data_IF_294038693031
#
_entry.id   IF_294038693031
#
_cell.length_a   1.000
_cell.length_b   1.000
_cell.length_c   1.000
_cell.angle_alpha   90.00
_cell.angle_beta   90.00
_cell.angle_gamma   90.00
#
_symmetry.space_group_name_H-M   'P 1'
#
loop_
_entity.id
_entity.type
_entity.pdbx_description
1 polymer ?
#
# COMPACT_ATOMS: atom_id res chain seq x y z
N UNK A 1 12.38 -33.93 -9.72
CA UNK A 1 10.92 -33.69 -9.37
C UNK A 1 10.65 -32.84 -7.86
N UNK A 2 11.90 -33.51 -6.66
CA UNK A 2 11.72 -33.43 -5.27
C UNK A 2 13.17 -31.93 -5.25
N UNK A 3 13.90 -31.80 -6.15
CA UNK A 3 15.00 -30.58 -6.44
C UNK A 3 14.16 -29.44 -5.99
N UNK A 4 13.40 -29.25 -7.48
CA UNK A 4 12.42 -28.25 -7.75
C UNK A 4 11.63 -27.36 -6.73
N UNK A 5 11.01 -28.17 -5.99
CA UNK A 5 10.10 -28.35 -4.80
C UNK A 5 10.85 -27.64 -3.73
N UNK A 6 12.18 -28.18 -3.09
CA UNK A 6 13.24 -27.88 -2.72
C UNK A 6 13.81 -26.65 -2.58
N UNK A 7 13.94 -25.91 -4.09
CA UNK A 7 14.72 -24.54 -4.25
C UNK A 7 13.47 -23.63 -4.21
N UNK A 8 12.19 -23.83 -4.28
CA UNK A 8 11.13 -22.80 -4.01
C UNK A 8 11.03 -23.16 -2.40
N UNK A 9 11.39 -23.70 -1.92
CA UNK A 9 11.09 -23.36 -0.30
C UNK A 9 12.20 -22.80 0.38
N UNK A 10 13.30 -22.96 0.02
CA UNK A 10 14.75 -22.23 0.03
C UNK A 10 14.38 -21.15 -0.47
N UNK A 11 14.29 -20.79 -1.47
CA UNK A 11 13.83 -19.39 -1.74
C UNK A 11 12.77 -18.43 -0.69
N UNK A 12 12.02 -19.31 -0.60
CA UNK A 12 11.20 -18.50 0.85
C UNK A 12 11.41 -18.09 2.07
N UNK A 13 12.52 -19.03 2.91
CA UNK A 13 13.47 -18.25 3.74
C UNK A 13 14.32 -17.19 3.61
N UNK A 14 15.11 -17.31 2.08
CA UNK A 14 15.81 -16.31 1.20
C UNK A 14 15.05 -15.06 1.38
N UNK A 15 13.72 -14.80 1.31
CA UNK A 15 13.02 -13.66 0.54
C UNK A 15 12.50 -12.82 2.09
N UNK A 16 12.14 -13.65 3.40
CA UNK A 16 12.14 -13.31 4.38
C UNK A 16 13.38 -12.74 5.51
N UNK A 17 14.71 -13.72 5.00
CA UNK A 17 15.56 -13.55 5.79
C UNK A 17 16.24 -12.44 5.23
N UNK A 18 16.19 -11.90 3.82
CA UNK A 18 16.24 -10.87 3.05
C UNK A 18 15.92 -9.93 3.86
N UNK A 19 14.21 -9.96 4.03
CA UNK A 19 13.39 -8.11 4.29
C UNK A 19 13.66 -7.98 6.11
N UNK A 20 14.17 -9.10 6.66
CA UNK A 20 14.80 -8.95 8.08
C UNK A 20 16.12 -8.30 8.14
N UNK A 21 16.79 -8.35 7.05
CA UNK A 21 18.63 -7.39 6.46
C UNK A 21 18.59 -6.24 6.43
N UNK A 22 17.01 -5.92 5.69
CA UNK A 22 16.99 -4.70 5.25
C UNK A 22 16.36 -4.04 6.36
N UNK A 23 15.50 -4.39 7.11
CA UNK A 23 15.21 -3.90 8.23
C UNK A 23 16.04 -3.66 9.42
N UNK A 24 16.94 -4.21 9.72
CA UNK A 24 18.12 -4.21 10.60
C UNK A 24 18.97 -3.18 9.95
N UNK A 25 19.66 -3.34 8.63
CA UNK A 25 20.29 -1.78 7.67
C UNK A 25 19.49 -0.95 8.46
N UNK A 26 18.10 -0.78 7.56
CA UNK A 26 17.52 0.63 8.08
C UNK A 26 17.60 1.17 9.30
N UNK A 27 17.76 0.26 10.80
CA UNK A 27 17.76 0.84 11.92
C UNK A 27 19.68 1.28 12.03
N UNK A 28 20.37 0.49 11.74
CA UNK A 28 21.87 1.14 11.35
C UNK A 28 22.58 2.37 11.10
N UNK A 29 21.46 2.45 9.61
CA UNK A 29 21.44 3.48 9.25
C UNK A 29 20.90 5.27 10.01
N UNK A 30 19.82 4.93 10.44
CA UNK A 30 18.96 5.81 10.91
C UNK A 30 20.11 6.13 12.58
N UNK A 31 20.22 5.32 13.38
CA UNK A 31 20.88 5.15 14.24
C UNK A 31 22.19 6.21 14.27
N UNK A 32 23.24 5.67 12.98
CA UNK A 32 24.38 6.89 12.46
C UNK A 32 23.93 7.72 11.95
N UNK A 33 22.79 8.26 11.54
CA UNK A 33 22.60 9.85 11.21
C UNK A 33 22.25 10.50 12.17
N UNK A 34 21.30 9.80 13.30
CA UNK A 34 20.82 10.52 14.72
C UNK A 34 22.18 10.82 15.45
N UNK A 35 23.29 9.88 15.14
CA UNK A 35 24.21 10.46 16.20
C UNK A 35 25.00 11.47 15.44
N UNK A 36 25.32 11.24 14.23
CA UNK A 36 26.15 12.33 13.48
C UNK A 36 25.60 13.50 13.99
N UNK A 37 23.65 13.96 13.85
CA UNK A 37 22.87 15.05 13.47
C UNK A 37 23.59 15.75 14.95
N UNK A 38 24.00 15.04 16.32
CA UNK A 38 23.83 15.57 17.43
C UNK A 38 25.46 16.21 17.90
N UNK A 39 26.37 15.54 16.82
CA UNK A 39 27.35 16.49 17.29
C UNK A 39 27.27 17.77 16.62
N UNK A 40 27.87 18.93 17.76
CA UNK A 40 28.11 19.88 17.50
C UNK A 40 29.80 20.30 16.73
N UNK A 41 29.59 21.35 16.01
CA UNK A 41 30.63 21.83 14.74
C UNK A 41 31.28 20.59 13.77
N UNK A 42 30.43 20.27 12.86
CA UNK A 42 30.69 19.23 11.69
C UNK A 42 31.36 19.84 11.02
N UNK A 43 32.85 18.55 10.73
CA UNK A 43 33.66 19.06 9.94
C UNK A 43 33.25 18.47 8.15
N UNK A 44 33.93 18.81 7.18
CA UNK A 44 33.37 18.70 6.21
C UNK A 44 33.03 17.15 5.70
N UNK A 45 34.27 16.33 6.43
CA UNK A 45 34.20 14.79 6.55
C UNK A 45 32.35 14.25 7.34
N UNK A 46 32.29 14.84 7.97
CA UNK A 46 30.95 14.56 9.04
C UNK A 46 29.94 15.03 8.16
N UNK A 47 29.64 16.42 7.17
CA UNK A 47 28.65 16.74 6.15
C UNK A 47 28.70 15.63 4.52
N UNK A 48 29.81 15.06 4.31
CA UNK A 48 29.73 14.17 3.23
C UNK A 48 29.40 12.60 3.71
N UNK A 49 29.60 12.45 4.89
CA UNK A 49 29.39 10.92 5.78
C UNK A 49 27.71 11.23 5.97
N UNK A 50 26.91 12.33 6.57
CA UNK A 50 25.44 12.39 6.50
C UNK A 50 25.12 12.58 4.86
N UNK A 51 25.73 12.64 4.04
CA UNK A 51 25.07 12.71 2.61
C UNK A 51 24.66 11.35 1.90
N UNK A 52 26.41 10.91 2.10
CA UNK A 52 25.82 9.28 2.01
C UNK A 52 24.88 8.57 2.46
N UNK A 53 25.06 8.66 3.73
CA UNK A 53 23.97 8.08 4.77
C UNK A 53 22.74 8.15 4.69
N UNK A 54 22.53 9.61 3.90
CA UNK A 54 21.01 9.71 3.89
C UNK A 54 20.86 8.87 1.90
N UNK A 55 21.30 9.03 1.53
CA UNK A 55 21.45 8.30 0.07
C UNK A 55 21.07 7.13 -0.33
N UNK A 56 22.39 6.35 0.85
CA UNK A 56 22.28 4.95 1.60
C UNK A 56 20.49 4.75 1.92
N UNK A 57 20.22 5.38 2.59
CA UNK A 57 18.85 5.53 3.40
C UNK A 57 17.70 5.68 2.57
N UNK A 58 17.80 6.39 1.39
CA UNK A 58 16.60 6.37 -0.08
C UNK A 58 16.87 5.21 -0.78
N UNK A 59 17.60 4.84 -1.13
CA UNK A 59 18.59 3.88 -1.76
C UNK A 59 18.00 2.42 -0.97
N UNK A 60 18.01 2.14 0.09
CA UNK A 60 17.55 1.45 0.84
C UNK A 60 16.00 1.04 0.87
N UNK A 61 15.38 2.31 1.41
CA UNK A 61 13.75 2.67 1.06
C UNK A 61 13.43 2.37 -0.48
N UNK A 62 13.90 2.73 -1.42
CA UNK A 62 13.80 2.25 -2.88
C UNK A 62 13.90 1.20 -3.11
N UNK A 63 14.43 0.23 -2.45
CA UNK A 63 15.01 -1.23 -2.79
C UNK A 63 13.83 -2.16 -1.65
N UNK A 64 13.56 -1.77 -0.44
CA UNK A 64 13.03 -2.43 0.26
C UNK A 64 11.15 -2.58 -0.07
N UNK A 65 10.88 -1.25 -0.85
CA UNK A 65 9.61 -0.54 -1.56
C UNK A 65 9.76 -1.98 -2.79
N UNK A 66 10.56 -1.75 -3.04
CA UNK A 66 10.40 -2.72 -4.55
C UNK A 66 10.55 -4.35 -3.85
N UNK A 67 10.95 -4.44 -3.21
CA UNK A 67 11.12 -6.10 -2.30
C UNK A 67 9.78 -6.29 -1.76
N UNK A 68 9.02 -5.48 -1.03
CA UNK A 68 8.21 -5.62 -0.82
C UNK A 68 7.00 -5.62 -1.81
N UNK A 69 7.17 -4.91 -2.72
CA UNK A 69 6.12 -5.10 -4.10
C UNK A 69 6.37 -6.41 -4.71
N UNK A 70 7.68 -6.79 -4.89
CA UNK A 70 7.74 -8.41 -5.54
C UNK A 70 7.36 -9.39 -4.37
N UNK A 71 7.42 -9.04 -3.39
CA UNK A 71 7.13 -10.20 -2.13
C UNK A 71 5.22 -9.61 -2.32
N UNK A 72 4.93 -8.73 -2.51
CA UNK A 72 3.34 -8.50 -2.36
C UNK A 72 2.51 -9.45 -4.08
N UNK A 73 3.44 -9.13 -4.65
CA UNK A 73 3.41 -9.34 -6.43
C UNK A 73 3.09 -11.28 -6.45
N UNK A 74 4.18 -11.86 -5.72
CA UNK A 74 5.10 -13.36 -5.54
C UNK A 74 3.84 -14.05 -4.53
N UNK A 75 3.71 -13.36 -3.35
CA UNK A 75 3.05 -14.07 -1.99
C UNK A 75 2.10 -13.18 -2.20
N UNK A 76 0.92 -12.24 -2.08
CA UNK A 76 0.14 -11.60 -1.92
C UNK A 76 -1.23 -12.50 -1.01
N UNK A 77 -0.63 -11.87 0.48
CA UNK A 77 -1.81 -12.23 1.30
C UNK A 77 -2.72 -11.20 1.22
N UNK A 78 -3.59 -12.14 0.50
CA UNK A 78 -5.13 -11.87 0.66
C UNK A 78 -5.72 -11.70 1.72
N UNK A 79 -6.11 -10.72 2.67
CA UNK A 79 -6.65 -11.36 4.17
C UNK A 79 -8.00 -12.70 3.33
N UNK A 80 -8.13 -13.36 4.53
CA UNK A 80 -9.83 -13.81 4.37
C UNK A 80 -10.73 -12.77 4.06
N UNK A 81 -10.64 -12.05 4.82
CA UNK A 81 -11.81 -10.61 5.00
C UNK A 81 -12.12 -10.12 3.67
N UNK A 82 -10.68 -9.82 2.98
CA UNK A 82 -10.20 -9.06 1.44
C UNK A 82 -11.02 -9.98 0.83
N UNK A 83 -11.10 -11.64 0.59
CA UNK A 83 -11.54 -12.46 0.33
C UNK A 83 -13.42 -12.70 -0.43
N UNK A 84 -13.57 -12.68 1.20
CA UNK A 84 -15.22 -12.84 1.91
C UNK A 84 -15.69 -11.44 1.02
N UNK A 85 -14.87 -10.77 1.29
CA UNK A 85 -15.99 -9.31 0.92
C UNK A 85 -15.71 -8.70 -0.93
N UNK A 86 -14.82 -8.82 -1.17
CA UNK A 86 -14.38 -8.73 -2.54
C UNK A 86 -15.56 -9.51 -3.21
N UNK A 87 -16.42 -9.39 -4.00
CA UNK A 87 -16.98 -10.12 -4.97
C UNK A 87 -16.77 -10.99 -5.98
N UNK A 88 -16.23 -12.08 -5.74
CA UNK A 88 -15.69 -13.11 -6.28
C UNK A 88 -16.41 -13.89 -6.68
N UNK A 89 -16.17 -15.05 -8.20
CA UNK A 89 -16.96 -15.62 -8.48
C UNK A 89 -15.99 -17.23 -7.81
N UNK A 90 -16.90 -18.48 -7.16
CA UNK A 90 -16.74 -19.41 -6.78
C UNK A 90 -14.93 -19.76 -7.39
N UNK A 91 -14.97 -19.99 -8.70
CA UNK A 91 -13.50 -20.27 -9.44
C UNK A 91 -12.59 -19.40 -9.43
N UNK A 92 -13.17 -18.04 -9.04
CA UNK A 92 -11.93 -16.93 -8.91
C UNK A 92 -11.36 -17.84 -6.91
N UNK A 93 -12.68 -17.43 -6.20
CA UNK A 93 -12.07 -17.82 -4.57
C UNK A 93 -11.20 -19.52 -4.88
N UNK A 94 -11.78 -20.54 -4.87
CA UNK A 94 -11.15 -21.71 -5.51
C UNK A 94 -10.11 -22.01 -5.79
N UNK A 95 -9.15 -20.97 -6.96
CA UNK A 95 -7.98 -20.36 -7.79
C UNK A 95 -7.00 -19.80 -6.44
N UNK A 96 -7.53 -18.56 -5.89
CA UNK A 96 -7.19 -18.16 -4.84
C UNK A 96 -6.29 -19.33 -3.51
N UNK A 97 -7.57 -19.71 -3.25
CA UNK A 97 -7.58 -21.01 -2.25
C UNK A 97 -6.73 -21.80 -2.50
N UNK A 98 -5.96 -22.54 -3.72
CA UNK A 98 -4.70 -23.13 -4.03
C UNK A 98 -3.43 -22.36 -4.38
N UNK A 99 -3.82 -21.18 -4.55
CA UNK A 99 -2.52 -19.86 -4.92
C UNK A 99 -1.97 -19.40 -3.86
N UNK A 100 -2.93 -19.20 -3.11
CA UNK A 100 -2.51 -18.63 -2.00
C UNK A 100 -2.31 -19.38 -0.26
N UNK A 101 -2.97 -20.14 -0.04
CA UNK A 101 -3.43 -21.26 0.71
C UNK A 101 -2.40 -22.34 1.02
N UNK A 102 -2.65 -22.98 -0.48
CA UNK A 102 -1.84 -24.24 -0.73
C UNK A 102 -0.24 -23.88 -1.50
N UNK A 103 -0.19 -22.54 -2.12
CA UNK A 103 0.92 -22.19 -2.82
C UNK A 103 1.16 -22.87 -3.74
N UNK A 104 0.24 -22.88 -4.82
CA UNK A 104 0.34 -24.28 -5.64
C UNK A 104 0.72 -23.41 -6.73
N UNK A 105 1.69 -23.95 -8.14
CA UNK A 105 1.36 -23.24 -9.33
C UNK A 105 0.82 -23.06 -10.27
N UNK A 106 0.42 -21.86 -10.90
CA UNK A 106 -1.18 -22.11 -12.04
C UNK A 106 -0.85 -23.40 -12.89
N UNK A 107 -0.02 -24.04 -13.05
CA UNK A 107 0.04 -25.43 -13.74
C UNK A 107 -0.01 -26.15 -12.87
N UNK A 108 -0.28 -26.51 -11.42
CA UNK A 108 -0.65 -27.73 -10.58
C UNK A 108 -1.90 -27.72 -10.31
N UNK A 109 -2.12 -25.97 -10.19
CA UNK A 109 -3.72 -25.40 -10.18
C UNK A 109 -4.59 -25.85 -11.73
N UNK A 110 -3.68 -25.75 -12.62
CA UNK A 110 -4.31 -25.99 -14.11
C UNK A 110 -4.96 -27.86 -14.18
N UNK A 111 -3.84 -28.48 -13.58
CA UNK A 111 -3.94 -30.00 -13.38
C UNK A 111 -5.09 -30.38 -13.03
N UNK A 112 -4.81 -29.90 -11.65
CA UNK A 112 -6.19 -30.38 -10.29
C UNK A 112 -7.32 -29.91 -10.68
N UNK A 113 -7.38 -27.93 -11.47
CA UNK A 113 -8.73 -27.99 -11.86
C UNK A 113 -9.35 -28.87 -13.35
N UNK A 114 -8.67 -28.93 -14.05
CA UNK A 114 -8.67 -29.40 -15.71
C UNK A 114 -9.27 -28.39 -16.65
N UNK A 115 -8.18 -27.34 -16.27
CA UNK A 115 -8.58 -25.82 -17.00
C UNK A 115 -7.43 -25.71 -17.15
N UNK A 116 -7.09 -25.16 -19.09
CA UNK A 116 -6.07 -24.24 -19.38
C UNK A 116 -4.87 -23.68 -18.13
N UNK A 117 -3.93 -23.64 -18.64
CA UNK A 117 -3.20 -22.34 -17.59
C UNK A 117 -3.21 -21.31 -17.87
N UNK A 118 -3.82 -21.05 -18.81
CA UNK A 118 -3.92 -19.14 -19.10
C UNK A 118 -5.15 -18.62 -18.73
N UNK A 119 -6.36 -20.10 -18.44
CA UNK A 119 -7.93 -19.35 -18.15
C UNK A 119 -7.52 -19.40 -16.63
N UNK A 120 -7.10 -20.35 -15.89
CA UNK A 120 -6.54 -19.98 -14.45
C UNK A 120 -5.51 -18.53 -14.14
N UNK A 121 -4.85 -18.03 -14.79
CA UNK A 121 -3.79 -16.84 -14.87
C UNK A 121 -4.81 -15.89 -15.16
N UNK A 122 -5.40 -15.75 -15.99
CA UNK A 122 -7.11 -14.66 -16.49
C UNK A 122 -7.88 -14.62 -15.25
N UNK A 123 -8.02 -15.96 -14.55
CA UNK A 123 -9.37 -15.76 -13.20
C UNK A 123 -8.77 -15.04 -12.42
N UNK A 124 -7.58 -15.43 -11.72
CA UNK A 124 -6.12 -14.99 -11.37
C UNK A 124 -6.20 -13.49 -10.80
N UNK A 125 -5.90 -12.98 -12.12
CA UNK A 125 -5.57 -11.67 -12.17
C UNK A 125 -7.05 -10.57 -11.93
N UNK A 126 -8.08 -11.31 -12.71
CA UNK A 126 -9.56 -10.53 -12.29
C UNK A 126 -9.97 -10.94 -10.80
N UNK A 127 -9.65 -12.04 -9.91
CA UNK A 127 -9.88 -11.97 -8.61
C UNK A 127 -8.79 -10.89 -8.12
N UNK A 128 -7.62 -10.91 -8.56
CA UNK A 128 -6.76 -9.78 -7.88
C UNK A 128 -7.48 -8.19 -8.17
N UNK A 129 -7.37 -8.00 -9.50
CA UNK A 129 -8.54 -6.82 -9.36
C UNK A 129 -9.28 -6.17 -8.46
N UNK A 130 -10.14 -7.18 -8.29
CA UNK A 130 -11.39 -7.07 -7.64
C UNK A 130 -11.49 -6.68 -6.24
N UNK A 131 -10.13 -7.67 -5.47
CA UNK A 131 -9.66 -7.67 -4.23
C UNK A 131 -9.32 -6.01 -4.09
N UNK A 132 -7.89 -5.80 -5.08
CA UNK A 132 -7.78 -4.11 -4.94
C UNK A 132 -8.82 -3.24 -5.40
N UNK A 133 -9.85 -3.48 -5.94
CA UNK A 133 -10.78 -2.47 -6.30
C UNK A 133 -11.78 -1.97 -4.29
N UNK A 134 -12.20 -3.56 -3.82
CA UNK A 134 -12.25 -3.14 -2.84
C UNK A 134 -11.78 -2.62 -1.70
N UNK A 135 -10.29 -3.04 -1.73
CA UNK A 135 -9.49 -2.39 -0.37
C UNK A 135 -9.22 -0.75 -0.78
N UNK A 136 -9.62 -0.30 -1.91
CA UNK A 136 -9.36 0.59 -2.40
C UNK A 136 -11.18 1.72 -1.92
N UNK A 137 -11.93 1.36 -1.89
CA UNK A 137 -13.17 1.31 -1.70
C UNK A 137 -13.19 1.61 -0.43
N UNK A 138 -13.10 0.57 0.62
CA UNK A 138 -12.65 0.08 1.84
C UNK A 138 -12.40 1.37 2.38
N UNK A 139 -10.99 1.61 1.60
CA UNK A 139 -10.16 3.17 2.02
C UNK A 139 -10.96 4.05 1.81
N UNK A 140 -11.37 4.48 0.96
CA UNK A 140 -12.03 5.40 0.78
C UNK A 140 -12.89 5.79 1.48
N UNK A 141 -14.41 4.84 1.75
CA UNK A 141 -14.91 4.90 2.70
C UNK A 141 -14.27 4.87 4.22
N UNK A 142 -13.50 4.39 4.49
CA UNK A 142 -13.06 4.80 5.92
C UNK A 142 -12.41 6.06 6.16
N UNK A 143 -12.09 6.56 5.23
CA UNK A 143 -11.40 7.76 5.08
C UNK A 143 -12.78 9.28 5.30
N UNK A 144 -13.85 8.94 4.18
CA UNK A 144 -15.05 9.65 4.29
C UNK A 144 -15.67 9.91 5.44
N UNK A 145 -15.44 8.24 6.20
CA UNK A 145 -16.16 8.00 7.61
C UNK A 145 -15.46 9.11 8.99
N UNK A 146 -14.65 9.66 8.74
CA UNK A 146 -13.63 10.55 9.71
C UNK A 146 -14.38 12.11 9.43
N UNK A 147 -15.21 12.08 8.59
CA UNK A 147 -15.67 13.55 7.95
C UNK A 147 -16.87 13.81 9.06
N UNK A 148 -17.43 14.81 9.57
CA UNK A 148 -18.89 15.33 10.14
C UNK A 148 -19.99 15.21 8.81
N UNK A 149 -21.15 15.01 9.43
CA UNK A 149 -21.97 15.29 8.21
C UNK A 149 -22.08 16.61 7.01
N UNK A 150 -21.66 18.09 8.16
CA UNK A 150 -21.49 18.66 6.97
C UNK A 150 -20.26 18.69 6.23
N UNK A 151 -19.01 17.93 6.73
CA UNK A 151 -17.80 18.27 6.01
C UNK A 151 -18.11 16.97 4.95
N UNK A 152 -18.78 16.31 4.90
CA UNK A 152 -19.08 14.88 4.18
C UNK A 152 -20.24 15.82 2.81
N UNK A 153 -20.85 16.82 3.35
CA UNK A 153 -21.74 17.48 2.11
C UNK A 153 -21.45 18.36 1.31
N UNK A 154 -19.87 19.61 1.93
CA UNK A 154 -19.16 20.01 1.72
C UNK A 154 -17.88 19.30 0.47
N UNK A 155 -17.89 18.20 0.63
CA UNK A 155 -16.80 17.09 0.41
C UNK A 155 -17.63 16.70 -1.30
N UNK A 156 -18.97 16.40 -1.14
CA UNK A 156 -19.70 16.20 -2.38
C UNK A 156 -19.86 17.43 -2.92
N UNK A 157 -19.76 18.59 -2.70
CA UNK A 157 -20.26 19.71 -3.46
C UNK A 157 -18.87 20.33 -4.07
N UNK A 158 -17.95 19.83 -3.30
CA UNK A 158 -16.39 20.29 -4.16
C UNK A 158 -16.49 18.88 -5.06
N UNK A 159 -16.68 18.21 -5.34
CA UNK A 159 -16.57 16.74 -6.39
C UNK A 159 -17.31 17.58 -7.79
N UNK A 160 -18.28 17.98 -7.54
CA UNK A 160 -18.99 18.61 -8.72
C UNK A 160 -18.87 19.99 -8.65
N UNK A 161 -17.21 20.43 -8.87
CA UNK A 161 -16.82 21.71 -8.96
C UNK A 161 -17.05 22.74 -8.99
N UNK A 162 -18.58 22.86 -7.55
CA UNK A 162 -18.71 24.30 -6.70
C UNK A 162 -17.94 24.57 -6.58
N UNK A 163 -17.75 26.43 -6.38
CA UNK A 163 -17.02 27.44 -6.02
C UNK A 163 -17.43 27.61 -4.25
N UNK A 164 -16.54 27.35 -3.92
CA UNK A 164 -17.02 28.09 -2.39
C UNK A 164 -18.02 28.69 -2.03
N UNK A 165 -18.63 29.57 -2.85
CA UNK A 165 -19.38 30.98 -2.86
C UNK A 165 -20.65 30.35 -3.08
N UNK A 166 -20.32 29.20 -3.99
CA UNK A 166 -21.94 28.42 -4.50
C UNK A 166 -21.83 27.39 -3.32
N UNK A 167 -21.00 26.56 -2.67
CA UNK A 167 -21.63 25.70 -1.38
C UNK A 167 -21.84 26.46 -0.12
N UNK A 168 -21.33 27.47 0.27
CA UNK A 168 -22.12 28.45 0.59
C UNK A 168 -23.22 28.83 1.19
N UNK A 169 -23.45 29.40 0.04
CA UNK A 169 -25.43 29.38 -0.73
C UNK A 169 -25.77 28.57 0.02
N UNK A 170 -25.61 26.77 -0.68
CA UNK A 170 -26.07 25.98 -0.46
C UNK A 170 -26.38 25.21 0.58
N UNK A 171 -25.61 25.56 1.77
CA UNK A 171 -25.67 25.33 2.64
C UNK A 171 -25.71 25.96 3.53
N UNK A 172 -26.24 27.50 3.18
CA UNK A 172 -26.38 28.27 4.32
C UNK A 172 -25.57 28.62 5.37
N UNK A 173 -24.47 28.95 4.71
CA UNK A 173 -23.39 29.09 5.71
C UNK A 173 -22.30 30.00 5.44
N UNK A 174 -21.77 30.84 6.03
CA UNK A 174 -20.46 31.66 5.56
C UNK A 174 -19.13 30.93 4.51
N UNK A 175 -18.72 32.15 3.63
CA UNK A 175 -17.66 31.78 2.43
C UNK A 175 -16.29 31.06 3.37
N UNK A 176 -16.04 32.07 4.73
CA UNK A 176 -15.00 31.30 5.24
C UNK A 176 -15.37 30.13 6.25
N UNK A 177 -16.27 29.59 6.50
CA UNK A 177 -16.60 28.71 7.35
C UNK A 177 -16.35 27.48 5.91
N UNK A 178 -16.60 27.56 5.11
CA UNK A 178 -16.44 26.43 3.99
C UNK A 178 -14.73 26.47 3.82
N UNK A 179 -14.17 27.46 3.66
CA UNK A 179 -12.45 27.20 3.56
C UNK A 179 -11.80 26.39 4.51
N UNK A 180 -12.43 27.48 5.78
CA UNK A 180 -11.89 26.43 7.21
C UNK A 180 -12.60 25.10 7.42
N UNK A 181 -14.01 24.56 6.57
CA UNK A 181 -14.25 23.39 6.50
C UNK A 181 -13.40 22.37 5.24
N UNK A 182 -12.95 23.11 4.45
CA UNK A 182 -11.52 22.48 3.29
C UNK A 182 -10.73 22.19 3.70
N UNK A 183 -10.31 22.83 4.43
CA UNK A 183 -8.97 22.63 5.47
C UNK A 183 -9.02 21.44 5.90
N UNK A 184 -10.03 20.88 6.77
CA UNK A 184 -10.05 20.10 8.08
C UNK A 184 -10.65 18.94 6.95
N UNK A 185 -11.22 18.79 6.19
CA UNK A 185 -11.71 18.26 5.12
C UNK A 185 -10.26 17.34 4.68
N UNK A 186 -9.37 18.34 3.79
CA UNK A 186 -7.93 18.35 3.53
C UNK A 186 -7.23 17.22 4.71
N UNK A 187 -7.09 17.96 5.67
CA UNK A 187 -6.35 17.49 6.56
C UNK A 187 -7.14 15.96 7.32
N UNK A 188 -7.86 15.57 6.92
CA UNK A 188 -8.44 13.97 7.49
C UNK A 188 -8.72 13.30 6.23
N UNK A 189 -8.60 13.55 4.81
CA UNK A 189 -8.52 12.52 3.97
C UNK A 189 -7.32 12.34 3.59
N UNK A 190 -5.85 12.91 4.24
CA UNK A 190 -4.51 13.15 4.36
C UNK A 190 -3.13 14.04 3.51
N UNK A 191 -4.07 15.09 3.21
CA UNK A 191 -3.61 16.11 2.22
C UNK A 191 -2.92 16.54 3.06
N UNK A 192 -1.51 16.54 3.07
CA UNK A 192 0.09 17.04 3.14
C UNK A 192 -0.34 18.50 3.60
N UNK A 193 -0.06 19.14 4.54
CA UNK A 193 0.02 20.30 5.03
C UNK A 193 1.17 20.70 4.65
N UNK A 194 1.04 21.79 3.45
CA UNK A 194 1.63 22.75 2.86
C UNK A 194 1.93 24.12 3.79
N UNK A 195 3.06 23.64 4.36
CA UNK A 195 3.50 24.78 5.25
C UNK A 195 2.79 26.58 4.71
N UNK A 196 2.77 27.05 5.74
CA UNK A 196 2.88 28.28 6.29
C UNK A 196 3.25 29.57 5.31
#
# INVERSE_FOLDING_TARGET
MKALAQAKTENWSNWIEIKESYKESSKKINKFIQNKNIIPNKNIHDVVDLEIAREMKRDLTKTTKNLERKVLYEFNAFSLEDIKNSKLTKREVEILEYRVKNHYTFEKISVILNTKQSSIFKSYTSAKEKIERYRRMNVKEKKLSKLSPQQNRIHELLKKNKTNREIAHEINTTIDNVKKQKKKIKEKLGGTKKGE
#
